data_IF_056005404881
#
_entry.id   IF_056005404881
#
_cell.length_a   1.000
_cell.length_b   1.000
_cell.length_c   1.000
_cell.angle_alpha   90.00
_cell.angle_beta   90.00
_cell.angle_gamma   90.00
#
_symmetry.space_group_name_H-M   'P 1'
#
loop_
_entity.id
_entity.type
_entity.pdbx_description
1 polymer ?
#
# COMPACT_ATOMS: atom_id res chain seq x y z
N UNK A 1 -22.76 28.47 35.12
CA UNK A 1 -21.57 28.11 33.57
C UNK A 1 -22.14 26.95 33.40
N UNK A 2 -23.17 26.71 32.55
CA UNK A 2 -23.83 25.70 31.77
C UNK A 2 -24.36 25.17 30.22
N UNK A 3 -23.15 26.01 29.50
CA UNK A 3 -23.17 25.64 28.23
C UNK A 3 -22.12 24.26 27.61
N UNK A 4 -21.90 23.82 28.14
CA UNK A 4 -20.92 22.16 27.38
C UNK A 4 -22.12 21.92 27.34
N UNK A 5 -23.01 21.27 27.76
CA UNK A 5 -23.58 20.12 28.19
C UNK A 5 -25.31 20.45 26.91
N UNK A 6 -25.73 21.22 26.55
CA UNK A 6 -26.53 22.20 25.17
C UNK A 6 -25.75 21.44 23.79
N UNK A 7 -24.39 21.71 23.71
CA UNK A 7 -23.58 21.49 22.29
C UNK A 7 -23.56 19.93 22.32
N UNK A 8 -23.16 19.11 23.61
CA UNK A 8 -23.18 17.61 23.15
C UNK A 8 -24.69 16.93 22.92
N UNK A 9 -25.47 17.72 23.37
CA UNK A 9 -27.23 17.15 22.91
C UNK A 9 -27.04 17.51 21.71
N UNK A 10 -26.94 18.83 21.03
CA UNK A 10 -27.26 18.95 19.57
C UNK A 10 -26.36 18.65 18.62
N UNK A 11 -24.79 17.48 19.27
CA UNK A 11 -24.34 16.89 18.13
C UNK A 11 -25.07 15.60 18.04
N UNK A 12 -25.63 15.00 19.07
CA UNK A 12 -26.01 13.81 19.49
C UNK A 12 -27.12 13.98 18.55
N UNK A 13 -28.26 14.88 18.99
CA UNK A 13 -29.37 14.82 17.60
C UNK A 13 -29.24 14.90 16.17
N UNK A 14 -28.37 15.50 15.87
CA UNK A 14 -27.56 15.37 14.73
C UNK A 14 -28.09 14.03 14.29
N UNK A 15 -26.77 13.52 14.87
CA UNK A 15 -26.31 12.10 14.63
C UNK A 15 -27.33 11.46 14.70
N UNK A 16 -28.39 11.46 15.61
CA UNK A 16 -29.67 10.77 15.62
C UNK A 16 -30.43 10.52 14.59
N UNK A 17 -30.50 12.05 13.58
CA UNK A 17 -31.81 12.44 12.93
C UNK A 17 -30.49 12.06 10.97
N UNK A 18 -29.81 12.09 11.02
CA UNK A 18 -29.08 11.41 10.13
C UNK A 18 -29.33 10.12 9.89
N UNK A 19 -29.94 9.88 8.33
CA UNK A 19 -30.74 9.09 7.81
C UNK A 19 -30.15 7.56 7.82
N UNK A 20 -30.18 6.44 7.90
CA UNK A 20 -29.07 4.90 8.34
C UNK A 20 -28.24 5.48 6.68
N UNK A 21 -28.86 5.40 5.63
CA UNK A 21 -28.28 5.36 4.03
C UNK A 21 -27.14 6.55 4.36
N UNK A 22 -27.19 8.02 4.99
CA UNK A 22 -26.54 8.96 4.89
C UNK A 22 -25.49 8.65 5.49
N UNK A 23 -25.46 7.82 6.56
CA UNK A 23 -24.49 7.72 7.63
C UNK A 23 -23.94 5.88 7.34
N UNK A 24 -24.26 5.26 6.77
CA UNK A 24 -23.63 4.15 5.48
C UNK A 24 -22.52 4.91 4.48
N UNK A 25 -23.28 5.77 3.50
CA UNK A 25 -22.32 6.25 3.04
C UNK A 25 -20.87 7.32 3.36
N UNK A 26 -21.48 7.86 4.61
CA UNK A 26 -20.42 8.98 5.06
C UNK A 26 -19.17 7.82 5.58
N UNK A 27 -19.80 6.70 6.60
CA UNK A 27 -18.80 5.61 6.84
C UNK A 27 -17.69 4.49 5.35
N UNK A 28 -18.71 4.96 4.43
CA UNK A 28 -18.19 4.62 3.42
C UNK A 28 -16.77 5.25 2.88
N UNK A 29 -17.35 6.78 3.01
CA UNK A 29 -16.21 7.15 2.32
C UNK A 29 -15.11 7.96 3.01
N UNK A 30 -15.48 7.91 4.19
CA UNK A 30 -14.33 7.80 5.35
C UNK A 30 -13.45 6.22 5.07
N UNK A 31 -14.10 5.04 4.88
CA UNK A 31 -13.11 4.11 4.44
C UNK A 31 -12.14 4.05 3.68
N UNK A 32 -12.97 4.51 2.60
CA UNK A 32 -11.83 4.96 1.29
C UNK A 32 -11.07 6.13 1.23
N UNK A 33 -11.09 7.11 2.50
CA UNK A 33 -10.07 7.79 2.60
C UNK A 33 -8.99 7.09 3.38
N UNK A 34 -9.36 6.32 4.42
CA UNK A 34 -8.07 5.29 5.15
C UNK A 34 -7.76 4.61 4.05
N UNK A 35 -8.05 3.53 3.08
CA UNK A 35 -7.56 2.82 2.23
C UNK A 35 -6.75 4.14 1.34
N UNK A 36 -6.85 4.72 1.18
CA UNK A 36 -6.47 6.12 0.12
C UNK A 36 -5.12 6.30 0.63
N UNK A 37 -4.92 6.96 1.97
CA UNK A 37 -3.83 6.99 3.55
C UNK A 37 -3.04 5.83 3.35
N UNK A 38 -3.69 4.68 3.76
CA UNK A 38 -2.91 3.27 3.97
C UNK A 38 -2.03 3.43 2.35
N UNK A 39 -2.26 3.38 1.31
CA UNK A 39 -1.95 3.53 -0.30
C UNK A 39 -0.97 4.28 -0.21
N UNK A 40 -0.84 5.69 0.58
CA UNK A 40 0.34 6.50 0.20
C UNK A 40 1.60 6.33 0.89
N UNK A 41 0.85 5.94 2.51
CA UNK A 41 2.00 4.79 2.97
C UNK A 41 2.95 3.88 2.65
N UNK A 42 2.40 2.66 1.74
CA UNK A 42 2.95 1.65 1.49
C UNK A 42 3.92 2.17 0.51
N UNK A 43 3.45 3.30 -0.65
CA UNK A 43 4.34 3.15 -1.84
C UNK A 43 5.37 4.61 -1.08
N UNK A 44 5.36 4.97 0.04
CA UNK A 44 6.51 5.51 0.67
C UNK A 44 7.60 4.72 0.61
N UNK A 45 6.84 3.79 1.89
CA UNK A 45 7.79 2.66 2.45
C UNK A 45 8.33 1.58 1.39
N UNK A 46 7.76 1.43 0.37
CA UNK A 46 8.16 0.72 -0.84
C UNK A 46 9.69 1.84 -1.65
N UNK A 47 9.46 2.85 -1.75
CA UNK A 47 10.20 3.61 -2.26
C UNK A 47 11.50 3.96 -1.43
N UNK A 48 11.11 3.77 -0.22
CA UNK A 48 12.26 3.70 0.88
C UNK A 48 13.27 2.22 0.77
N UNK A 49 12.55 1.19 1.09
CA UNK A 49 13.04 0.57 0.51
C UNK A 49 13.75 -0.13 -0.53
N UNK A 50 13.16 0.44 -1.64
CA UNK A 50 13.69 0.14 -3.18
C UNK A 50 14.91 1.03 -3.10
N UNK A 51 14.83 2.07 -3.05
CA UNK A 51 16.31 3.02 -2.99
C UNK A 51 17.56 1.98 -2.39
N UNK A 52 17.57 1.83 -0.95
CA UNK A 52 17.94 0.72 -0.20
C UNK A 52 18.24 -0.58 -0.98
N UNK A 53 17.64 -0.95 -1.31
CA UNK A 53 18.14 -2.43 -2.09
C UNK A 53 18.98 -1.81 -3.18
N UNK A 54 18.99 -0.75 -4.31
CA UNK A 54 19.42 -0.55 -5.29
C UNK A 54 20.89 -0.14 -4.63
N UNK A 55 21.13 0.57 -3.42
CA UNK A 55 22.29 0.91 -2.77
C UNK A 55 23.67 -0.34 -2.24
N UNK A 56 22.51 -1.29 -1.82
CA UNK A 56 23.01 -2.06 -1.28
C UNK A 56 23.60 -3.51 -2.71
N UNK A 57 23.12 -3.15 -3.69
CA UNK A 57 22.79 -4.01 -5.40
C UNK A 57 24.11 -3.38 -6.01
N UNK A 58 24.54 -2.03 -5.92
CA UNK A 58 25.54 -1.40 -6.39
C UNK A 58 26.74 -1.85 -5.69
N UNK A 59 26.77 -1.61 -4.57
CA UNK A 59 27.97 -1.97 -3.47
C UNK A 59 28.25 -3.78 -3.43
N UNK A 60 27.23 -4.67 -3.69
CA UNK A 60 27.29 -5.98 -3.74
C UNK A 60 28.21 -6.28 -5.46
N UNK A 61 27.91 -5.60 -6.37
CA UNK A 61 28.44 -5.82 -7.85
C UNK A 61 29.47 -4.72 -7.77
N UNK A 62 30.05 -3.80 -6.98
CA UNK A 62 31.22 -3.54 -7.41
C UNK A 62 32.54 -4.31 -7.52
N UNK A 63 32.78 -5.69 -6.58
CA UNK A 63 33.97 -6.34 -6.93
C UNK A 63 34.05 -7.10 -8.17
N UNK A 64 32.97 -6.87 -9.04
CA UNK A 64 32.41 -7.98 -10.11
C UNK A 64 32.47 -7.47 -11.56
N UNK A 65 33.69 -7.35 -12.09
CA UNK A 65 33.94 -6.10 -13.09
C UNK A 65 33.19 -6.81 -14.36
N UNK A 66 32.80 -8.07 -14.30
CA UNK A 66 31.96 -8.64 -15.62
C UNK A 66 30.48 -7.70 -15.57
N UNK A 67 30.44 -7.38 -14.35
CA UNK A 67 28.76 -6.67 -14.47
C UNK A 67 28.78 -5.24 -13.97
N UNK A 68 30.27 -4.67 -14.78
CA UNK A 68 29.92 -3.10 -14.79
C UNK A 68 28.87 -2.30 -15.00
N UNK A 69 28.43 -2.66 -16.57
CA UNK A 69 27.27 -2.20 -17.18
C UNK A 69 26.36 -2.60 -15.74
N UNK A 70 25.45 -3.56 -15.62
CA UNK A 70 24.34 -4.06 -15.14
C UNK A 70 24.60 -2.71 -13.56
N UNK A 71 25.46 -3.28 -13.18
CA UNK A 71 26.19 -1.95 -11.78
C UNK A 71 25.53 -0.68 -11.82
N UNK A 72 26.11 -0.10 -14.04
CA UNK A 72 25.96 1.34 -13.62
C UNK A 72 24.13 1.39 -14.32
N UNK A 73 23.23 0.58 -14.48
CA UNK A 73 22.00 0.89 -14.78
C UNK A 73 21.66 0.38 -12.98
N UNK A 74 21.83 -0.10 -12.41
CA UNK A 74 21.20 0.02 -11.12
C UNK A 74 21.68 1.71 -10.13
N UNK A 75 22.67 1.51 -10.77
CA UNK A 75 23.58 3.26 -10.42
C UNK A 75 22.23 4.43 -10.65
N UNK A 76 22.39 3.96 -12.06
CA UNK A 76 21.49 5.23 -12.93
C UNK A 76 19.92 5.03 -12.44
N UNK A 77 19.40 3.88 -11.99
CA UNK A 77 17.99 3.62 -11.62
C UNK A 77 17.99 4.39 -9.70
N UNK A 78 18.84 4.22 -9.19
CA UNK A 78 19.28 4.84 -8.08
C UNK A 78 18.82 5.85 -7.66
N UNK A 79 20.02 7.44 -9.28
CA UNK A 79 20.26 8.43 -9.20
C UNK A 79 18.81 9.10 -9.84
N UNK A 80 17.73 8.49 -10.02
CA UNK A 80 16.44 8.66 -10.69
C UNK A 80 15.70 8.43 -9.15
N UNK A 81 15.72 7.65 -8.50
CA UNK A 81 15.13 6.96 -7.43
C UNK A 81 15.40 8.40 -6.30
N UNK A 82 16.21 9.11 -6.14
CA UNK A 82 16.72 10.10 -5.61
C UNK A 82 16.29 11.18 -5.49
N UNK A 83 15.21 11.50 -7.00
CA UNK A 83 14.57 12.63 -7.36
C UNK A 83 13.21 12.09 -6.97
N UNK A 84 13.01 11.01 -6.42
CA UNK A 84 11.55 10.99 -6.11
C UNK A 84 11.97 10.95 -4.18
N UNK A 85 10.85 12.25 -3.62
CA UNK A 85 10.65 12.68 -2.68
C UNK A 85 9.58 12.53 -1.59
N UNK A 86 9.20 12.59 -0.52
CA UNK A 86 7.81 12.23 0.36
C UNK A 86 7.25 13.30 -0.28
N UNK A 87 7.26 14.49 -0.75
CA UNK A 87 6.21 15.33 -1.46
C UNK A 87 5.89 14.98 -3.07
N UNK A 88 6.81 14.25 -3.36
CA UNK A 88 6.14 13.29 -4.97
C UNK A 88 4.72 13.07 -5.09
N UNK A 89 4.45 13.17 -6.07
CA UNK A 89 2.93 12.62 -6.54
C UNK A 89 3.31 10.61 -6.27
N UNK A 90 2.04 10.48 -5.56
CA UNK A 90 1.71 9.20 -5.62
C UNK A 90 2.26 8.07 -6.79
N UNK A 91 2.07 8.54 -7.84
CA UNK A 91 1.99 8.27 -9.38
C UNK A 91 3.40 7.95 -9.21
N UNK A 92 4.11 9.02 -9.32
CA UNK A 92 5.81 9.09 -9.30
C UNK A 92 6.63 8.02 -8.30
N UNK A 93 5.82 7.94 -7.84
CA UNK A 93 6.57 6.48 -6.28
C UNK A 93 5.88 5.48 -7.17
N UNK A 94 4.89 5.23 -7.51
CA UNK A 94 4.02 3.73 -8.31
C UNK A 94 5.29 3.36 -9.33
N UNK A 95 5.60 4.35 -10.04
CA UNK A 95 6.27 4.36 -11.51
C UNK A 95 7.40 3.73 -10.92
N UNK A 96 8.03 4.57 -10.30
CA UNK A 96 9.63 4.13 -9.63
C UNK A 96 9.65 2.64 -9.54
N UNK A 97 8.59 2.30 -8.26
CA UNK A 97 8.65 0.83 -8.04
C UNK A 97 8.60 -0.34 -8.82
N UNK A 98 7.35 0.05 -9.54
CA UNK A 98 7.17 -1.19 -10.53
C UNK A 98 7.91 -0.53 -12.05
N UNK A 99 8.35 0.64 -12.45
CA UNK A 99 9.38 0.38 -13.13
C UNK A 99 10.72 -0.81 -12.77
N UNK A 100 11.35 -0.85 -11.93
CA UNK A 100 12.39 -1.52 -11.29
C UNK A 100 11.94 -3.12 -11.60
N UNK A 101 10.88 -3.24 -11.70
CA UNK A 101 10.44 -4.87 -11.84
C UNK A 101 10.15 -4.71 -13.81
N UNK A 102 10.09 -3.75 -14.58
CA UNK A 102 10.02 -3.79 -16.04
C UNK A 102 11.05 -3.44 -16.10
N UNK A 103 11.95 -2.84 -15.92
CA UNK A 103 13.34 -2.52 -16.44
C UNK A 103 14.85 -3.49 -15.51
N UNK A 104 14.20 -4.09 -14.50
CA UNK A 104 15.38 -4.84 -13.84
C UNK A 104 15.56 -6.16 -14.61
N UNK A 105 15.98 -5.82 -15.74
CA UNK A 105 17.24 -7.40 -16.20
C UNK A 105 17.88 -7.76 -14.96
N UNK A 106 17.49 -8.84 -14.80
CA UNK A 106 18.20 -9.97 -13.70
C UNK A 106 19.08 -10.33 -14.29
N UNK A 107 20.75 -10.07 -14.36
CA UNK A 107 21.49 -10.82 -14.92
C UNK A 107 21.63 -12.56 -15.04
N UNK A 108 21.92 -13.03 -15.46
CA UNK A 108 22.03 -14.82 -15.02
C UNK A 108 23.24 -14.49 -14.28
N UNK A 109 22.97 -15.04 -12.73
CA UNK A 109 24.23 -14.51 -12.03
C UNK A 109 25.13 -15.93 -11.82
N UNK A 110 26.00 -16.11 -12.45
CA UNK A 110 27.36 -16.94 -13.02
C UNK A 110 28.17 -16.58 -11.93
N UNK A 111 28.88 -17.78 -11.55
CA UNK A 111 30.09 -17.75 -10.40
C UNK A 111 29.72 -18.67 -9.25
N UNK A 112 30.65 -18.46 -8.07
CA UNK A 112 30.52 -19.04 -6.89
C UNK A 112 29.16 -19.54 -6.21
N UNK A 113 28.73 -20.13 -5.25
CA UNK A 113 27.94 -20.09 -4.64
C UNK A 113 27.86 -18.89 -3.93
N UNK A 114 29.05 -18.33 -3.01
CA UNK A 114 28.88 -16.83 -2.57
C UNK A 114 28.98 -15.73 -2.79
N UNK A 115 29.79 -15.70 -4.17
CA UNK A 115 29.56 -14.35 -5.26
C UNK A 115 28.08 -14.52 -5.56
N UNK A 116 27.23 -15.51 -5.92
CA UNK A 116 25.39 -15.57 -6.08
C UNK A 116 25.18 -15.30 -4.74
N UNK A 117 25.31 -15.59 -3.63
CA UNK A 117 24.21 -15.16 -2.45
C UNK A 117 24.79 -13.69 -2.34
N UNK A 118 26.03 -13.26 -2.50
CA UNK A 118 26.32 -11.74 -2.25
C UNK A 118 25.22 -10.94 -3.07
N UNK A 119 24.87 -11.25 -4.48
CA UNK A 119 24.72 -10.46 -5.56
C UNK A 119 23.17 -10.62 -5.04
N UNK A 120 22.48 -11.84 -4.75
CA UNK A 120 20.90 -12.19 -4.37
C UNK A 120 20.62 -11.34 -3.09
N UNK A 121 21.68 -10.81 -2.08
CA UNK A 121 21.00 -10.91 -0.61
C UNK A 121 20.20 -9.60 -0.73
N UNK A 122 20.78 -8.71 -1.40
CA UNK A 122 19.63 -6.72 -1.33
C UNK A 122 18.40 -7.68 -1.98
N UNK A 123 18.46 -8.33 -3.04
CA UNK A 123 16.86 -8.71 -3.66
C UNK A 123 15.84 -9.82 -2.09
N UNK A 124 16.80 -10.18 -1.51
CA UNK A 124 15.94 -11.28 -0.33
C UNK A 124 15.73 -10.35 0.63
N UNK A 125 16.31 -9.30 0.91
CA UNK A 125 16.21 -9.01 2.17
C UNK A 125 15.20 -7.79 1.51
N UNK A 126 14.87 -7.12 0.26
CA UNK A 126 13.96 -6.34 -0.20
C UNK A 126 12.81 -6.89 0.06
N UNK A 127 12.82 -8.50 -0.77
CA UNK A 127 11.55 -8.65 -0.37
C UNK A 127 10.59 -9.31 0.88
N UNK A 128 12.00 -9.93 1.54
CA UNK A 128 11.65 -9.68 3.26
C UNK A 128 11.22 -8.74 4.05
N UNK A 129 11.02 -7.42 3.99
CA UNK A 129 11.16 -5.91 4.49
C UNK A 129 9.36 -5.25 3.82
N UNK A 130 9.54 -5.92 2.16
CA UNK A 130 8.48 -5.63 1.44
C UNK A 130 6.98 -6.50 2.71
N UNK A 131 7.39 -7.67 2.82
CA UNK A 131 6.59 -8.33 3.14
C UNK A 131 6.01 -8.09 5.01
N UNK A 132 7.46 -8.00 5.53
CA UNK A 132 7.47 -7.64 7.12
C UNK A 132 6.78 -6.57 7.50
N UNK A 133 7.59 -5.31 6.69
CA UNK A 133 6.98 -3.95 7.02
C UNK A 133 5.87 -3.03 6.42
N UNK A 134 5.86 -3.36 4.89
CA UNK A 134 4.74 -2.67 3.89
C UNK A 134 3.33 -3.26 4.21
N UNK A 135 3.70 -4.74 3.29
CA UNK A 135 2.68 -5.62 3.47
C UNK A 135 1.75 -6.21 4.37
N UNK A 136 2.50 -6.16 5.71
CA UNK A 136 1.82 -6.60 7.10
C UNK A 136 1.45 -5.42 7.64
N UNK A 137 1.91 -4.11 7.72
CA UNK A 137 1.03 -2.94 8.13
C UNK A 137 -0.03 -2.68 7.31
N UNK A 138 -0.09 -2.68 5.74
CA UNK A 138 -1.00 -2.43 5.18
C UNK A 138 -2.30 -3.57 5.26
N UNK A 139 -2.25 -4.96 5.37
CA UNK A 139 -2.86 -6.05 5.62
C UNK A 139 -3.82 -5.47 6.98
N UNK A 140 -2.48 -4.81 8.09
CA UNK A 140 -3.09 -5.11 9.64
C UNK A 140 -4.01 -3.68 9.49
N UNK A 141 -3.97 -2.40 8.67
CA UNK A 141 -4.52 -1.12 8.85
C UNK A 141 -5.91 -1.56 7.81
N UNK A 142 -5.95 -2.17 6.74
CA UNK A 142 -7.08 -2.67 6.14
C UNK A 142 -8.14 -3.17 7.27
N UNK A 143 -7.90 -4.34 7.46
CA UNK A 143 -8.39 -4.81 8.09
C UNK A 143 -9.18 -4.34 9.45
N UNK A 144 -8.29 -3.76 10.31
CA UNK A 144 -9.06 -2.96 10.84
C UNK A 144 -10.00 -1.86 10.52
N UNK A 145 -10.02 -1.21 9.29
CA UNK A 145 -10.41 -0.11 9.23
C UNK A 145 -11.68 -0.67 8.68
N UNK A 146 -11.57 -2.24 7.94
CA UNK A 146 -13.01 -3.13 7.48
C UNK A 146 -13.53 -3.63 8.72
N UNK A 147 -13.15 -4.16 9.58
CA UNK A 147 -13.69 -4.62 10.81
C UNK A 147 -14.35 -3.20 11.64
N UNK A 148 -14.07 -1.94 11.14
CA UNK A 148 -14.33 -0.47 11.97
C UNK A 148 -15.73 -0.51 11.14
N UNK A 149 -15.77 -0.09 9.78
CA UNK A 149 -16.95 -0.14 9.15
C UNK A 149 -18.05 -1.28 9.06
N UNK A 150 -17.54 -2.10 9.38
CA UNK A 150 -18.91 -3.28 9.45
C UNK A 150 -19.48 -3.19 10.68
N UNK A 151 -18.98 -2.24 11.85
CA UNK A 151 -19.42 -2.30 13.15
C UNK A 151 -20.57 -1.31 12.78
N UNK A 152 -20.37 -0.21 12.17
CA UNK A 152 -21.26 1.12 11.21
C UNK A 152 -22.45 0.88 10.57
N UNK A 153 -21.46 0.39 9.71
CA UNK A 153 -22.60 0.13 8.48
C UNK A 153 -23.49 -0.92 8.50
N UNK A 154 -25.07 -0.62 8.80
CA UNK A 154 -26.19 -2.12 8.66
C UNK A 154 -26.58 -2.09 7.12
N UNK A 155 -26.76 -3.31 6.91
CA UNK A 155 -27.20 -3.88 5.69
C UNK A 155 -28.28 -4.72 6.40
N UNK A 156 -29.45 -4.62 5.73
CA UNK A 156 -31.13 -5.33 5.67
C UNK A 156 -30.73 -6.56 5.35
N UNK A 157 -30.35 -7.67 5.17
CA UNK A 157 -29.52 -8.69 4.74
C UNK A 157 -28.03 -8.74 3.74
N UNK A 158 -27.91 -9.92 3.81
CA UNK A 158 -26.32 -10.11 3.36
C UNK A 158 -26.55 -10.17 1.94
N UNK A 159 -27.53 -9.79 1.04
CA UNK A 159 -27.71 -10.27 -0.13
C UNK A 159 -27.71 -8.43 -0.53
N UNK A 160 -27.89 -7.56 0.30
CA UNK A 160 -27.39 -6.27 0.18
C UNK A 160 -25.75 -5.45 0.92
N UNK A 161 -24.89 -6.81 0.72
CA UNK A 161 -23.50 -6.62 1.29
C UNK A 161 -22.99 -6.70 -0.12
N UNK A 162 -22.60 -5.45 -0.73
CA UNK A 162 -22.60 -4.64 -1.89
C UNK A 162 -20.97 -5.22 -2.39
N UNK A 163 -20.47 -4.66 -3.56
CA UNK A 163 -18.85 -5.32 -3.99
C UNK A 163 -18.24 -5.49 -3.19
N UNK A 164 -17.72 -3.77 -2.28
CA UNK A 164 -16.99 -3.61 -1.33
C UNK A 164 -16.60 -4.79 -0.12
N UNK A 165 -18.13 -5.01 -0.02
CA UNK A 165 -17.82 -6.62 1.49
C UNK A 165 -17.31 -7.92 1.04
N UNK A 166 -17.88 -7.96 -0.57
CA UNK A 166 -17.33 -8.91 -1.16
C UNK A 166 -15.92 -8.85 -1.13
N UNK A 167 -15.15 -8.03 -1.82
CA UNK A 167 -13.79 -7.59 -2.07
C UNK A 167 -13.16 -7.97 -0.61
N UNK A 168 -13.57 -7.16 0.73
CA UNK A 168 -13.12 -7.36 1.74
C UNK A 168 -13.24 -8.72 2.36
N UNK A 169 -14.08 -9.79 1.96
CA UNK A 169 -14.44 -10.83 2.31
C UNK A 169 -13.54 -11.83 1.96
N UNK A 170 -13.40 -11.52 0.35
CA UNK A 170 -12.11 -12.16 -0.55
C UNK A 170 -10.85 -11.78 -0.20
N UNK A 171 -10.68 -10.35 0.40
CA UNK A 171 -9.33 -9.92 1.09
C UNK A 171 -8.70 -10.39 2.74
N UNK A 172 -9.45 -10.74 3.26
CA UNK A 172 -9.36 -11.59 4.47
C UNK A 172 -9.13 -12.81 4.37
N UNK A 173 -9.79 -13.61 3.17
CA UNK A 173 -9.69 -14.99 3.08
C UNK A 173 -8.27 -15.34 2.12
N UNK A 174 -7.77 -14.89 1.85
CA UNK A 174 -6.33 -14.50 0.89
C UNK A 174 -5.20 -14.49 1.41
N UNK A 175 -5.07 -13.35 2.42
CA UNK A 175 -4.01 -12.87 3.43
C UNK A 175 -3.19 -12.26 2.63
N UNK A 176 -2.36 -12.05 3.18
CA UNK A 176 -0.89 -11.11 2.63
C UNK A 176 -0.28 -12.06 1.58
N UNK A 177 -0.37 -11.07 0.10
CA UNK A 177 0.22 -11.89 -1.39
C UNK A 177 -0.28 -10.89 -2.50
N UNK A 178 0.13 -11.87 -3.29
CA UNK A 178 0.39 -11.33 -4.75
C UNK A 178 -1.55 -10.03 -5.19
N UNK A 179 -2.19 -10.86 -4.29
CA UNK A 179 -3.65 -9.80 -5.09
C UNK A 179 -3.84 -8.74 -3.47
N UNK A 180 -2.38 -8.32 -2.85
CA UNK A 180 -3.18 -7.38 -2.13
C UNK A 180 -2.98 -5.80 -2.44
N UNK A 181 -2.06 -5.30 -3.75
CA UNK A 181 -2.13 -4.73 -4.45
C UNK A 181 -3.50 -4.53 -5.36
N UNK A 182 -3.76 -5.44 -6.08
CA UNK A 182 -4.90 -5.54 -7.06
C UNK A 182 -6.15 -5.64 -6.22
N UNK A 183 -6.51 -6.03 -5.07
CA UNK A 183 -7.29 -5.65 -4.39
C UNK A 183 -7.70 -4.39 -3.39
N UNK A 184 -6.53 -3.69 -3.14
CA UNK A 184 -6.63 -2.66 -2.47
C UNK A 184 -6.94 -1.44 -3.70
N UNK A 185 -6.53 -1.51 -5.15
CA UNK A 185 -7.21 -0.98 -5.92
C UNK A 185 -8.15 -1.04 -6.44
N UNK A 186 -8.83 -2.12 -6.78
CA UNK A 186 -10.26 -2.49 -6.53
C UNK A 186 -10.92 -1.72 -5.45
N UNK A 187 -10.80 -2.20 -4.52
CA UNK A 187 -11.42 -1.06 -3.34
C UNK A 187 -11.54 0.34 -3.45
N UNK A 188 -10.47 0.77 -4.24
CA UNK A 188 -10.72 2.37 -4.25
C UNK A 188 -11.46 2.63 -4.89
N UNK A 189 -11.12 1.86 -6.48
CA UNK A 189 -11.76 2.06 -7.73
C UNK A 189 -13.73 2.05 -7.43
N UNK A 190 -14.04 1.24 -6.41
CA UNK A 190 -15.52 1.74 -5.55
C UNK A 190 -16.13 3.01 -5.16
N UNK A 191 -14.90 3.63 -4.99
CA UNK A 191 -15.33 5.42 -4.28
C UNK A 191 -16.10 6.05 -5.50
N UNK A 192 -15.95 5.44 -6.46
CA UNK A 192 -16.91 6.24 -7.49
C UNK A 192 -18.14 5.73 -7.45
N UNK A 193 -18.61 4.63 -7.76
CA UNK A 193 -19.65 3.80 -7.46
C UNK A 193 -20.38 4.54 -5.95
N UNK A 194 -19.98 5.00 -4.88
CA UNK A 194 -20.59 5.21 -3.85
C UNK A 194 -20.64 6.79 -3.46
N UNK A 195 -19.84 7.47 -4.88
CA UNK A 195 -19.87 8.93 -4.90
C UNK A 195 -19.43 10.15 -3.93
N UNK A 196 -18.21 9.02 -3.56
CA UNK A 196 -16.74 9.94 -2.25
C UNK A 196 -16.00 10.39 -3.01
N UNK A 197 -15.91 11.47 -2.29
CA UNK A 197 -14.81 13.02 -2.87
C UNK A 197 -13.60 12.30 -2.50
#
# INVERSE_FOLDING_TARGET
MSFPRIIFFLVLLAFARSDPVERNTEAICQFFQHVRAFQADWWEDSVILMKRMLEEMVNALEPYIEYAEYRKTMQDYLEHGKTIVTSSRLEDKMAFVQGFNEHGDQPTLVGSPSKRQALTRPLNHFQSNMISKVFTEFHKKLIKAADDLERVVRFPDNSARGELFGLLEQYRASGIGSMTEEIASRILALKDNYQCA
#
